data_IF_202220112317
#
_entry.id   IF_202220112317
#
_cell.length_a   1.000
_cell.length_b   1.000
_cell.length_c   1.000
_cell.angle_alpha   90.00
_cell.angle_beta   90.00
_cell.angle_gamma   90.00
#
_symmetry.space_group_name_H-M   'P 1'
#
loop_
_entity.id
_entity.type
_entity.pdbx_description
1 polymer ?
#
# COMPACT_ATOMS: atom_id res chain seq x y z
N UNK A 1 2.80 -1.04 -15.65
CA UNK A 1 1.67 -1.93 -16.68
C UNK A 1 0.66 -1.31 -15.82
N UNK A 2 0.18 -0.01 -16.44
CA UNK A 2 -1.25 0.36 -16.52
C UNK A 2 -2.03 -0.99 -17.64
N UNK A 3 -3.06 -1.76 -17.57
CA UNK A 3 -4.27 -1.79 -18.29
C UNK A 3 -4.84 -0.84 -19.14
N UNK A 4 -3.94 -0.38 -19.87
CA UNK A 4 -4.24 1.14 -20.67
C UNK A 4 -5.82 1.81 -20.79
N UNK A 5 -6.79 0.85 -20.64
CA UNK A 5 -8.21 1.17 -20.99
C UNK A 5 -9.38 0.43 -19.52
N UNK A 6 -8.11 -0.36 -18.36
CA UNK A 6 -9.30 -1.11 -17.90
C UNK A 6 -9.18 -0.70 -16.41
N UNK A 7 -10.48 0.09 -15.92
CA UNK A 7 -10.97 0.41 -14.65
C UNK A 7 -10.93 -0.68 -13.18
N UNK A 8 -9.82 -1.07 -12.63
CA UNK A 8 -9.95 -2.04 -11.69
C UNK A 8 -11.46 -1.28 -10.76
N UNK A 9 -12.33 -2.02 -10.89
CA UNK A 9 -14.00 -1.92 -10.28
C UNK A 9 -13.31 -2.16 -8.80
N UNK A 10 -14.53 -0.74 -7.75
CA UNK A 10 -14.09 -0.23 -6.89
C UNK A 10 -12.79 0.17 -6.18
N UNK A 11 -11.86 0.79 -7.17
CA UNK A 11 -10.75 0.86 -6.69
C UNK A 11 -10.54 1.71 -5.19
N UNK A 12 -11.62 3.15 -5.44
CA UNK A 12 -11.26 4.23 -4.13
C UNK A 12 -11.98 3.66 -3.02
N UNK A 13 -12.83 2.71 -3.61
CA UNK A 13 -13.97 1.96 -2.05
C UNK A 13 -12.65 1.05 -1.20
N UNK A 14 -11.76 0.39 -2.21
CA UNK A 14 -10.66 -0.49 -1.71
C UNK A 14 -9.93 0.21 -1.19
N UNK A 15 -9.38 0.91 -1.61
CA UNK A 15 -8.52 2.52 -1.25
C UNK A 15 -9.18 2.84 0.57
N UNK A 16 -9.87 3.65 0.49
CA UNK A 16 -10.77 3.55 1.80
C UNK A 16 -10.81 2.85 2.88
N UNK A 17 -11.28 1.61 2.53
CA UNK A 17 -11.02 0.40 3.42
C UNK A 17 -9.82 -0.07 4.00
N UNK A 18 -8.60 0.09 3.12
CA UNK A 18 -7.43 -0.84 3.34
C UNK A 18 -7.13 0.55 4.07
N UNK A 19 -7.11 1.92 4.27
CA UNK A 19 -7.26 2.73 5.19
C UNK A 19 -7.78 3.25 6.48
N UNK A 20 -9.12 2.27 6.51
CA UNK A 20 -9.61 2.25 7.85
C UNK A 20 -9.07 1.79 8.51
N UNK A 21 -8.36 -0.02 7.79
CA UNK A 21 -8.01 -0.52 8.39
C UNK A 21 -6.67 -0.21 9.37
N UNK A 22 -6.13 0.45 8.18
CA UNK A 22 -4.51 0.64 8.95
C UNK A 22 -4.71 1.58 10.23
N UNK A 23 -5.39 2.53 10.10
CA UNK A 23 -5.87 3.07 11.16
C UNK A 23 -6.16 2.77 12.62
N UNK A 24 -6.51 1.26 12.32
CA UNK A 24 -6.89 0.52 13.72
C UNK A 24 -5.42 -0.16 14.58
N UNK A 25 -4.42 -0.08 13.26
CA UNK A 25 -2.85 -0.62 13.94
C UNK A 25 -1.73 0.38 13.54
N UNK A 26 -1.68 1.48 14.27
CA UNK A 26 -0.95 3.06 13.85
C UNK A 26 0.41 2.44 14.38
N UNK A 27 1.14 0.67 14.95
CA UNK A 27 1.93 1.68 15.07
C UNK A 27 3.01 0.49 14.03
N UNK A 28 1.90 -0.31 13.35
CA UNK A 28 2.44 -0.68 11.65
C UNK A 28 2.51 0.62 10.40
N UNK A 29 3.90 0.97 10.01
CA UNK A 29 4.15 2.14 9.04
C UNK A 29 3.98 1.45 7.84
N UNK A 30 3.84 0.59 7.66
CA UNK A 30 3.39 -0.45 6.20
C UNK A 30 3.04 -1.40 6.04
N UNK A 31 1.87 -1.93 5.62
CA UNK A 31 1.04 -2.68 5.13
C UNK A 31 0.97 -3.15 3.80
N UNK A 32 1.53 -4.68 3.31
CA UNK A 32 1.11 -5.01 1.99
C UNK A 32 -0.45 -5.62 2.68
N UNK A 33 -1.23 -4.83 1.02
CA UNK A 33 -3.04 -5.40 1.45
C UNK A 33 -3.28 -6.35 0.30
N UNK A 34 -3.62 -7.66 0.48
CA UNK A 34 -4.46 -8.44 -0.42
C UNK A 34 -5.61 -8.29 -0.50
N UNK A 35 -6.36 -7.73 -1.76
CA UNK A 35 -7.78 -7.58 -1.01
C UNK A 35 -8.39 -8.18 -2.61
N UNK A 36 -9.87 -8.78 -2.57
CA UNK A 36 -10.57 -9.13 -3.30
C UNK A 36 -11.83 -8.36 -4.02
N UNK A 37 -12.26 -8.23 -5.13
CA UNK A 37 -12.93 -7.10 -5.50
C UNK A 37 -14.19 -8.31 -5.98
N UNK A 38 -15.36 -8.03 -5.20
CA UNK A 38 -16.22 -9.01 -5.66
C UNK A 38 -17.15 -8.09 -6.25
N UNK A 39 -18.68 -8.94 -6.67
CA UNK A 39 -19.68 -8.06 -7.30
C UNK A 39 -20.38 -7.06 -6.84
N UNK A 40 -20.23 -7.38 -5.15
CA UNK A 40 -20.79 -6.13 -4.22
C UNK A 40 -20.05 -5.16 -3.25
N UNK A 41 -18.65 -5.01 -3.46
CA UNK A 41 -17.70 -4.40 -2.72
C UNK A 41 -16.74 -5.45 -2.49
N UNK A 42 -15.18 -4.46 -2.38
CA UNK A 42 -14.24 -5.24 -1.72
C UNK A 42 -13.58 -5.40 -0.40
N UNK A 43 -13.49 -6.78 -0.38
CA UNK A 43 -13.11 -7.48 0.74
C UNK A 43 -11.66 -7.55 1.23
N UNK A 44 -11.16 -7.35 2.73
CA UNK A 44 -9.86 -7.30 3.11
C UNK A 44 -9.49 -9.25 3.11
N UNK A 45 -8.15 -9.53 2.57
CA UNK A 45 -7.97 -10.78 2.62
C UNK A 45 -7.12 -11.12 3.23
N UNK A 46 -5.96 -10.56 3.11
CA UNK A 46 -4.58 -10.62 4.22
C UNK A 46 -4.08 -8.76 4.30
N UNK A 47 -3.55 -8.75 5.63
CA UNK A 47 -2.61 -7.60 5.60
C UNK A 47 -1.12 -8.23 6.07
N UNK A 48 -0.37 -8.45 5.08
CA UNK A 48 1.33 -8.16 5.56
C UNK A 48 1.48 -7.33 6.22
N UNK A 49 2.44 -7.24 7.53
CA UNK A 49 3.30 -5.85 8.22
C UNK A 49 5.09 -6.36 7.83
N UNK A 50 5.31 -7.29 7.08
CA UNK A 50 6.51 -7.75 6.43
C UNK A 50 6.52 -7.67 5.04
N UNK A 51 5.78 -6.74 4.21
CA UNK A 51 5.71 -6.38 2.82
C UNK A 51 7.01 -6.54 1.75
N UNK A 52 7.11 -7.69 1.27
CA UNK A 52 7.93 -8.02 0.64
C UNK A 52 8.56 -6.65 -0.56
N UNK A 53 9.09 -5.52 -0.09
CA UNK A 53 9.32 -4.41 -1.02
C UNK A 53 10.76 -4.47 -1.52
N UNK A 54 10.24 -4.81 -2.86
CA UNK A 54 11.58 -5.14 -3.70
C UNK A 54 11.96 -4.34 -4.86
N UNK A 55 13.31 -3.87 -5.13
CA UNK A 55 14.18 -3.04 -5.36
C UNK A 55 13.88 -1.97 -6.52
N UNK A 56 12.83 -2.92 -7.10
CA UNK A 56 11.85 -2.12 -8.02
C UNK A 56 11.21 -0.97 -7.62
N UNK A 57 10.46 -1.80 -6.97
CA UNK A 57 9.75 -0.73 -6.38
C UNK A 57 9.83 0.50 -5.51
N UNK A 58 10.95 0.55 -5.31
CA UNK A 58 11.93 1.32 -4.53
C UNK A 58 12.55 2.31 -5.95
N UNK A 59 13.03 1.87 -6.86
CA UNK A 59 13.92 2.88 -7.31
C UNK A 59 13.25 3.28 -9.08
N UNK A 60 12.16 2.05 -9.25
CA UNK A 60 11.49 2.83 -10.51
C UNK A 60 10.99 3.19 -10.36
N UNK A 61 10.30 4.22 -9.59
CA UNK A 61 9.54 5.98 -9.36
C UNK A 61 8.67 5.57 -8.56
N UNK A 62 8.19 4.36 -7.83
CA UNK A 62 7.41 4.36 -7.07
C UNK A 62 7.67 4.96 -5.63
N UNK A 63 8.33 4.16 -4.86
CA UNK A 63 8.61 4.41 -3.25
C UNK A 63 9.89 5.48 -2.89
N UNK A 64 10.64 5.15 -4.12
CA UNK A 64 12.05 5.90 -4.02
C UNK A 64 11.78 7.57 -4.35
N UNK A 65 10.58 8.23 -4.31
CA UNK A 65 10.03 9.66 -4.97
C UNK A 65 9.11 10.09 -3.78
N UNK A 66 8.38 9.06 -3.25
CA UNK A 66 7.64 9.30 -2.28
C UNK A 66 7.73 10.04 -0.97
N UNK A 67 7.82 10.95 -1.22
CA UNK A 67 8.48 12.17 0.18
C UNK A 67 8.03 11.40 1.62
N UNK A 68 6.66 10.79 1.90
CA UNK A 68 6.11 10.13 3.27
C UNK A 68 6.70 8.80 3.53
N UNK A 69 7.18 8.15 1.89
CA UNK A 69 7.78 6.74 2.37
C UNK A 69 9.20 7.38 2.47
N UNK A 70 9.72 8.10 2.04
CA UNK A 70 11.50 8.26 2.49
C UNK A 70 11.79 9.16 3.73
N UNK A 71 10.89 9.68 4.32
CA UNK A 71 10.75 10.13 5.94
C UNK A 71 10.64 9.04 6.47
N UNK A 72 9.58 7.78 6.33
CA UNK A 72 9.42 6.43 7.14
C UNK A 72 10.57 5.65 7.33
N UNK A 73 11.30 5.60 5.72
CA UNK A 73 13.11 5.26 5.69
C UNK A 73 13.86 5.76 6.29
N UNK A 74 14.06 7.37 6.28
CA UNK A 74 15.41 7.96 6.94
C UNK A 74 14.83 7.45 8.59
N UNK A 75 13.71 7.53 9.14
CA UNK A 75 13.14 7.03 10.39
C UNK A 75 13.53 5.80 10.84
N UNK A 76 13.43 5.15 10.36
CA UNK A 76 13.86 3.35 10.39
C UNK A 76 15.33 3.29 10.16
N UNK A 77 15.86 4.03 9.63
CA UNK A 77 17.59 4.09 9.52
C UNK A 77 18.14 5.23 10.83
N UNK A 78 17.31 5.59 11.20
CA UNK A 78 18.01 6.38 12.48
C UNK A 78 18.63 7.97 11.81
N UNK A 79 18.34 8.49 10.80
CA UNK A 79 18.95 9.45 10.57
C UNK A 79 18.16 10.57 10.21
N UNK A 80 17.59 10.81 11.46
CA UNK A 80 17.24 12.27 11.86
C UNK A 80 17.44 13.24 12.23
#
# INVERSE_FOLDING_TARGET
>A
MVFQDFQVPFYEEAKELVTEAAKQIPQIKIIGWDIAIQPDGPILIEGNDHPGIRYNEIVMKGFGKNPVFLEMFNEALGKD
#
